data_IF_393888218429
#
_entry.id   IF_393888218429
#
_cell.length_a   1.000
_cell.length_b   1.000
_cell.length_c   1.000
_cell.angle_alpha   90.00
_cell.angle_beta   90.00
_cell.angle_gamma   90.00
#
_symmetry.space_group_name_H-M   'P 1'
#
loop_
_entity.id
_entity.type
_entity.pdbx_description
1 polymer ?
#
# COMPACT_ATOMS: atom_id res chain seq x y z
N UNK A 1 -6.21 -8.58 -7.61
CA UNK A 1 -4.85 -8.10 -8.44
C UNK A 1 -3.84 -9.26 -8.36
N UNK A 2 -3.53 -10.26 -8.84
CA UNK A 2 -2.04 -10.67 -9.17
C UNK A 2 -1.10 -9.82 -8.78
N UNK A 3 0.18 -9.75 -8.57
CA UNK A 3 1.29 -8.99 -9.05
C UNK A 3 1.80 -8.93 -10.24
N UNK A 4 1.34 -10.58 -11.24
CA UNK A 4 1.62 -10.89 -12.72
C UNK A 4 0.19 -10.35 -13.71
N UNK A 5 -0.80 -9.30 -13.12
CA UNK A 5 -1.59 -9.10 -13.76
C UNK A 5 -1.05 -7.14 -13.96
N UNK A 6 -0.28 -6.87 -12.89
CA UNK A 6 0.16 -5.31 -12.66
C UNK A 6 1.06 -5.29 -14.19
N UNK A 7 2.08 -5.98 -14.50
CA UNK A 7 2.59 -5.81 -15.27
C UNK A 7 2.39 -6.89 -17.00
N UNK A 8 2.43 -7.14 -17.17
CA UNK A 8 1.95 -8.09 -18.83
C UNK A 8 3.23 -8.01 -19.68
N UNK A 9 3.33 -8.94 -20.48
CA UNK A 9 4.15 -9.06 -21.98
C UNK A 9 3.85 -7.67 -22.96
N UNK A 10 2.76 -7.44 -23.03
CA UNK A 10 2.24 -6.66 -23.88
C UNK A 10 2.65 -4.61 -23.37
N UNK A 11 2.37 -4.41 -22.10
CA UNK A 11 3.12 -3.51 -21.33
C UNK A 11 4.69 -3.39 -21.32
N UNK A 12 5.30 -4.86 -21.69
CA UNK A 12 6.60 -4.86 -21.44
C UNK A 12 6.97 -4.03 -23.12
N UNK A 13 6.21 -4.66 -24.33
CA UNK A 13 6.79 -4.58 -25.61
C UNK A 13 6.30 -3.04 -25.54
N UNK A 14 5.38 -2.37 -25.02
CA UNK A 14 5.05 -1.13 -25.45
C UNK A 14 6.54 -0.37 -24.59
N UNK A 15 7.05 -0.21 -23.87
CA UNK A 15 7.84 0.37 -23.23
C UNK A 15 9.32 0.16 -24.19
N UNK A 16 9.54 -1.29 -24.73
CA UNK A 16 10.89 -1.34 -25.47
C UNK A 16 10.24 -1.41 -27.09
N UNK A 17 9.81 -0.88 -27.93
CA UNK A 17 9.77 -0.98 -29.32
C UNK A 17 10.83 -1.97 -29.68
N UNK A 18 11.59 -1.53 -29.39
CA UNK A 18 13.24 -2.15 -30.62
C UNK A 18 12.60 -4.06 -30.44
N UNK A 19 12.67 -4.15 -29.03
CA UNK A 19 12.20 -6.12 -28.77
C UNK A 19 11.36 -6.49 -29.44
N UNK A 20 10.57 -5.49 -29.61
CA UNK A 20 8.91 -5.89 -30.47
C UNK A 20 9.47 -5.64 -32.01
N UNK A 21 9.93 -4.80 -32.50
CA UNK A 21 10.29 -5.06 -33.83
C UNK A 21 11.49 -5.83 -34.00
N UNK A 22 11.97 -6.46 -33.16
CA UNK A 22 13.55 -7.65 -33.30
C UNK A 22 12.79 -8.55 -33.44
N UNK A 23 10.97 -8.88 -32.82
CA UNK A 23 10.12 -10.11 -32.68
C UNK A 23 10.86 -11.19 -31.53
N UNK A 24 11.19 -10.42 -30.66
CA UNK A 24 12.00 -11.36 -29.25
C UNK A 24 10.58 -12.11 -28.51
N UNK A 25 10.49 -13.44 -28.86
CA UNK A 25 9.08 -13.79 -28.17
C UNK A 25 8.92 -13.79 -26.55
N UNK A 26 8.44 -14.09 -25.97
CA UNK A 26 8.55 -14.25 -24.23
C UNK A 26 9.26 -15.64 -23.70
N UNK A 27 9.13 -16.46 -24.48
CA UNK A 27 9.18 -17.58 -24.93
C UNK A 27 10.91 -18.22 -25.07
N UNK A 28 11.78 -16.93 -25.44
CA UNK A 28 13.09 -16.52 -25.94
C UNK A 28 13.95 -16.67 -24.79
N UNK A 29 14.89 -17.51 -24.58
CA UNK A 29 15.88 -17.04 -23.61
C UNK A 29 15.69 -15.37 -22.93
N UNK A 30 16.73 -14.49 -24.43
CA UNK A 30 16.78 -13.20 -23.96
C UNK A 30 15.17 -12.08 -23.68
N UNK A 31 14.48 -12.65 -24.50
CA UNK A 31 13.02 -12.26 -24.28
C UNK A 31 12.38 -12.27 -22.75
N UNK A 32 12.58 -13.80 -22.24
CA UNK A 32 12.91 -14.14 -20.85
C UNK A 32 13.67 -13.43 -19.49
N UNK A 33 14.44 -13.25 -19.97
CA UNK A 33 15.21 -12.72 -19.05
C UNK A 33 15.24 -10.77 -18.71
N UNK A 34 14.79 -10.54 -19.74
CA UNK A 34 14.49 -8.86 -20.42
C UNK A 34 12.95 -8.56 -19.60
N UNK A 35 12.21 -9.57 -19.97
CA UNK A 35 10.91 -9.31 -19.04
C UNK A 35 10.93 -9.60 -17.62
N UNK A 36 12.02 -10.52 -16.84
CA UNK A 36 11.57 -10.67 -15.42
C UNK A 36 12.52 -9.66 -15.12
N UNK A 37 13.50 -8.88 -15.45
CA UNK A 37 14.62 -7.87 -15.23
C UNK A 37 13.13 -6.64 -14.74
N UNK A 38 12.57 -6.37 -16.15
CA UNK A 38 11.66 -5.30 -16.02
C UNK A 38 10.13 -5.19 -15.24
N UNK A 39 10.11 -6.51 -15.41
CA UNK A 39 8.75 -7.56 -14.74
C UNK A 39 9.44 -7.06 -12.73
N UNK A 40 10.08 -7.55 -12.61
CA UNK A 40 10.85 -6.99 -11.45
C UNK A 40 11.35 -5.34 -11.18
N UNK A 41 12.19 -4.72 -11.84
CA UNK A 41 11.53 -3.13 -11.21
C UNK A 41 10.09 -2.42 -11.05
N UNK A 42 9.32 -2.90 -12.03
CA UNK A 42 7.80 -2.18 -12.08
C UNK A 42 7.52 -2.92 -11.08
N UNK A 43 7.01 -3.75 -10.73
CA UNK A 43 7.07 -4.47 -9.09
C UNK A 43 7.48 -3.61 -7.99
N UNK A 44 8.46 -3.81 -7.76
CA UNK A 44 9.36 -2.96 -6.51
C UNK A 44 9.03 -1.47 -6.42
N UNK A 45 8.81 -0.83 -7.86
CA UNK A 45 8.13 0.52 -7.62
C UNK A 45 6.85 0.58 -7.16
N UNK A 46 6.17 -0.31 -7.35
CA UNK A 46 4.18 -0.71 -7.57
C UNK A 46 4.44 -1.11 -5.99
N UNK A 47 5.19 -1.89 -5.85
CA UNK A 47 5.76 -1.65 -4.05
C UNK A 47 6.10 -0.80 -3.37
N UNK A 48 6.82 -0.14 -3.65
CA UNK A 48 7.41 1.37 -2.89
C UNK A 48 6.06 2.20 -3.24
N UNK A 49 5.66 2.24 -4.26
CA UNK A 49 3.96 3.87 -4.23
C UNK A 49 3.31 3.18 -3.36
N UNK A 50 3.05 1.74 -3.04
CA UNK A 50 1.88 1.31 -2.23
C UNK A 50 2.21 1.53 -0.51
N UNK A 51 3.58 1.38 -0.38
CA UNK A 51 4.24 1.15 0.99
C UNK A 51 4.00 3.05 1.37
N UNK A 52 4.31 3.70 0.93
CA UNK A 52 4.44 5.01 0.87
C UNK A 52 2.91 5.80 0.90
N UNK A 53 1.92 5.01 0.31
CA UNK A 53 0.50 5.13 0.30
C UNK A 53 -0.03 4.88 2.62
N UNK A 54 0.26 3.51 2.77
CA UNK A 54 0.37 2.91 3.90
C UNK A 54 0.68 4.04 4.88
N UNK A 55 1.79 4.73 4.51
CA UNK A 55 2.93 5.40 5.33
C UNK A 55 1.89 6.73 5.65
N UNK A 56 1.55 7.33 4.59
CA UNK A 56 0.65 8.40 4.48
C UNK A 56 -0.50 8.16 5.25
N UNK A 57 -1.54 7.32 5.09
CA UNK A 57 -2.91 6.71 5.10
C UNK A 57 -2.42 6.76 6.89
N UNK A 58 -1.19 6.17 7.37
CA UNK A 58 -1.26 5.60 8.97
C UNK A 58 -0.75 6.85 9.58
N UNK A 59 0.08 7.83 9.30
CA UNK A 59 0.10 9.23 10.01
C UNK A 59 -1.12 10.56 9.81
N UNK A 60 -1.72 10.20 8.74
CA UNK A 60 -3.13 10.82 8.98
C UNK A 60 -4.33 10.07 9.91
N UNK A 61 -4.03 8.73 10.01
CA UNK A 61 -4.74 8.27 11.22
C UNK A 61 -4.83 8.37 12.37
N UNK A 62 -3.35 8.51 12.39
CA UNK A 62 -2.70 8.63 13.88
C UNK A 62 -3.12 10.32 14.11
N UNK A 63 -3.14 11.13 13.73
CA UNK A 63 -3.39 12.62 13.51
C UNK A 63 -4.77 12.42 14.31
N UNK A 64 -5.49 11.82 13.48
CA UNK A 64 -7.32 11.89 13.95
C UNK A 64 -7.49 11.02 14.96
N UNK A 65 -6.69 10.08 15.09
CA UNK A 65 -6.78 9.64 16.54
C UNK A 65 -6.60 10.53 17.78
N UNK A 66 -5.49 11.24 17.55
CA UNK A 66 -4.97 12.51 18.91
C UNK A 66 -6.13 13.48 18.71
N UNK A 67 -6.96 14.05 17.63
CA UNK A 67 -8.13 14.93 17.75
C UNK A 67 -9.05 14.42 18.73
N UNK A 68 -9.64 12.95 18.41
CA UNK A 68 -10.49 12.33 18.55
C UNK A 68 -9.82 12.29 20.34
N UNK A 69 -9.20 11.79 20.79
CA UNK A 69 -8.48 11.58 22.23
C UNK A 69 -8.72 12.83 23.06
N UNK A 70 -8.14 13.72 21.96
CA UNK A 70 -8.28 15.01 22.65
C UNK A 70 -9.99 15.40 22.92
N UNK A 71 -10.92 15.46 22.03
CA UNK A 71 -12.45 15.47 22.61
C UNK A 71 -12.70 14.54 23.85
N UNK A 72 -12.05 13.46 23.30
CA UNK A 72 -12.84 12.57 25.04
C UNK A 72 -12.16 13.50 25.96
N UNK A 73 -11.08 13.92 26.52
CA UNK A 73 -10.82 14.25 27.62
C UNK A 73 -11.27 15.83 27.97
N UNK A 74 -11.71 16.22 26.64
CA UNK A 74 -12.79 17.71 26.96
C UNK A 74 -14.26 17.61 27.34
N UNK A 75 -14.78 16.45 26.98
CA UNK A 75 -15.83 15.52 27.70
C UNK A 75 -15.65 15.02 28.71
N UNK A 76 -14.86 14.14 29.08
CA UNK A 76 -14.73 14.08 30.43
C UNK A 76 -14.44 15.46 31.32
N UNK A 77 -13.77 16.53 31.32
CA UNK A 77 -13.65 17.51 31.98
C UNK A 77 -15.10 18.10 32.25
N UNK A 78 -15.90 18.05 30.61
CA UNK A 78 -16.97 19.06 31.03
C UNK A 78 -18.13 17.88 31.64
N UNK A 79 -17.62 16.82 32.24
CA UNK A 79 -18.65 15.70 32.93
C UNK A 79 -19.96 15.30 31.80
N UNK A 80 -19.58 15.71 30.67
CA UNK A 80 -20.73 14.79 29.35
C UNK A 80 -19.98 13.72 28.64
N UNK A 81 -20.13 12.66 29.92
CA UNK A 81 -20.30 11.28 29.49
C UNK A 81 -21.11 10.43 28.61
N UNK A 82 -21.57 10.95 27.80
CA UNK A 82 -22.50 10.37 26.82
C UNK A 82 -21.53 10.38 25.31
N UNK A 83 -21.11 12.02 25.73
CA UNK A 83 -20.41 12.69 24.38
C UNK A 83 -18.83 11.75 24.56
N UNK A 84 -18.51 11.72 25.92
CA UNK A 84 -16.95 10.60 26.03
C UNK A 84 -17.22 8.94 25.25
N UNK A 85 -17.99 8.95 25.45
CA UNK A 85 -18.46 7.31 24.95
C UNK A 85 -18.48 7.20 23.59
N UNK A 86 -19.08 8.38 23.13
CA UNK A 86 -19.07 8.43 21.54
C UNK A 86 -17.97 8.54 20.85
N UNK A 87 -16.99 9.77 21.61
CA UNK A 87 -15.76 9.65 20.99
C UNK A 87 -14.83 8.99 21.20
N UNK A 88 -15.11 7.72 22.38
CA UNK A 88 -14.06 6.38 22.49
C UNK A 88 -14.31 5.21 21.83
N UNK A 89 -15.76 5.70 20.83
CA UNK A 89 -16.10 4.28 20.53
C UNK A 89 -15.68 4.80 18.93
N UNK A 90 -15.10 6.28 18.55
CA UNK A 90 -14.69 6.57 17.40
C UNK A 90 -12.87 6.51 17.36
N UNK A 91 -12.29 6.84 18.41
CA UNK A 91 -11.19 6.04 18.60
C UNK A 91 -10.54 4.89 18.54
N UNK A 92 -11.40 4.02 18.89
CA UNK A 92 -11.67 2.68 18.69
C UNK A 92 -11.67 2.24 17.11
N UNK A 93 -12.28 2.75 16.53
CA UNK A 93 -12.73 2.22 15.47
C UNK A 93 -11.26 2.97 14.45
N UNK A 94 -10.72 3.93 14.39
CA UNK A 94 -9.51 4.35 14.42
C UNK A 94 -8.19 3.77 14.55
N UNK A 95 -8.11 2.98 15.76
CA UNK A 95 -7.39 2.09 16.57
C UNK A 95 -7.06 0.96 15.66
N UNK A 96 -8.49 0.88 15.22
CA UNK A 96 -9.09 -0.68 14.56
C UNK A 96 -8.47 -0.21 12.92
N UNK A 97 -8.98 0.59 12.59
CA UNK A 97 -7.95 1.23 10.92
C UNK A 97 -6.34 1.17 11.14
N UNK A 98 -6.21 1.55 11.71
CA UNK A 98 -4.23 1.77 11.61
C UNK A 98 -3.76 0.15 12.17
N UNK A 99 -4.09 -1.03 13.34
CA UNK A 99 -4.02 -2.01 13.11
C UNK A 99 -4.38 -2.79 11.49
N UNK A 100 -5.04 -2.54 10.67
CA UNK A 100 -5.43 -3.11 9.31
C UNK A 100 -4.58 -2.04 8.62
N UNK A 101 -3.79 -0.78 8.74
CA UNK A 101 -2.66 -0.28 8.27
C UNK A 101 -1.38 -0.79 8.47
N UNK A 102 -1.11 -1.28 9.57
CA UNK A 102 -0.23 -2.09 10.20
C UNK A 102 -0.36 -3.31 9.46
N UNK A 103 -1.08 -4.39 9.30
CA UNK A 103 -1.03 -5.13 8.86
C UNK A 103 -1.04 -5.37 7.20
N UNK A 104 -1.34 -4.59 6.63
CA UNK A 104 -0.67 -4.28 5.15
C UNK A 104 0.52 -3.49 5.09
N UNK A 105 0.74 -3.04 5.58
CA UNK A 105 2.46 -2.88 5.81
C UNK A 105 3.54 -3.97 5.80
N UNK A 106 3.48 -4.52 6.64
CA UNK A 106 3.88 -6.10 7.43
C UNK A 106 3.85 -6.63 5.94
N UNK A 107 2.44 -6.86 5.17
CA UNK A 107 2.71 -8.02 3.94
C UNK A 107 2.90 -7.52 2.51
N UNK A 108 2.98 -5.79 2.56
CA UNK A 108 3.72 -5.37 1.17
C UNK A 108 5.50 -5.55 1.93
N UNK A 109 6.06 -5.75 2.94
CA UNK A 109 7.35 -5.83 3.30
C UNK A 109 7.73 -7.33 2.74
N UNK A 110 6.65 -8.19 3.21
CA UNK A 110 6.97 -9.22 2.85
C UNK A 110 7.22 -9.53 2.07
N UNK A 111 6.67 -8.73 0.75
CA UNK A 111 6.24 -8.80 -0.94
C UNK A 111 7.61 -8.66 -1.45
N UNK A 112 7.90 -7.46 -0.94
CA UNK A 112 9.10 -6.63 -1.45
C UNK A 112 10.12 -7.81 -1.11
N UNK A 113 10.79 -8.63 0.41
CA UNK A 113 11.31 -9.23 0.32
C UNK A 113 11.42 -10.71 -0.44
N UNK A 114 10.36 -10.98 -0.89
CA UNK A 114 10.36 -12.03 -1.61
C UNK A 114 10.61 -12.20 -3.01
N UNK A 115 10.86 -10.78 -3.60
CA UNK A 115 11.12 -10.34 -5.18
C UNK A 115 12.57 -10.52 -5.13
#
# INVERSE_FOLDING_TARGET
>A
MSLKQKYTWEDFLKENPELKAKGVKRTSKEGEKAFKAAFKAKIKEHLSKRTDKVSFLKKKAEEKKIKLTEKVKDFQKKKDFGQAKIYQKKVGKQDSWIGRLDKQESRVKLLQKSL
#
